data_IF_200054754680
#
_entry.id   IF_200054754680
#
_cell.length_a   1.000
_cell.length_b   1.000
_cell.length_c   1.000
_cell.angle_alpha   90.00
_cell.angle_beta   90.00
_cell.angle_gamma   90.00
#
_symmetry.space_group_name_H-M   'P 1'
#
loop_
_entity.id
_entity.type
_entity.pdbx_description
1 polymer ?
#
# COMPACT_ATOMS: atom_id res chain seq x y z
N UNK A 1 -21.82 10.49 6.00
CA UNK A 1 -20.53 11.54 6.73
C UNK A 1 -19.25 10.70 6.97
N UNK A 2 -18.19 11.54 5.72
CA UNK A 2 -17.43 10.49 5.66
C UNK A 2 -16.21 10.94 6.43
N UNK A 3 -16.11 11.39 7.82
CA UNK A 3 -15.46 11.56 8.79
C UNK A 3 -14.25 12.57 8.79
N UNK A 4 -14.36 13.56 7.58
CA UNK A 4 -13.20 14.30 7.37
C UNK A 4 -13.65 15.67 7.49
N UNK A 5 -12.74 16.70 7.77
CA UNK A 5 -13.02 17.83 7.86
C UNK A 5 -13.56 18.48 6.46
N UNK A 6 -14.54 19.63 6.29
CA UNK A 6 -15.30 20.14 5.33
C UNK A 6 -14.73 20.56 4.31
N UNK A 7 -13.07 20.92 4.31
CA UNK A 7 -12.34 21.73 3.57
C UNK A 7 -11.23 20.31 2.82
N UNK A 8 -11.84 19.24 3.04
CA UNK A 8 -11.51 17.80 2.22
C UNK A 8 -11.95 17.86 0.81
N UNK A 9 -11.34 17.95 -0.41
CA UNK A 9 -11.46 17.89 -1.95
C UNK A 9 -11.09 16.85 -2.04
N UNK A 10 -9.59 16.18 -2.05
CA UNK A 10 -8.65 14.50 -2.16
C UNK A 10 -8.81 14.03 -1.34
N UNK A 11 -8.81 12.77 -1.77
CA UNK A 11 -8.44 11.30 -0.65
C UNK A 11 -7.05 10.91 -1.38
N UNK A 12 -5.91 10.83 -0.92
CA UNK A 12 -5.05 9.98 -1.35
C UNK A 12 -4.49 8.66 -0.48
N UNK A 13 -4.95 7.24 -0.94
CA UNK A 13 -4.85 6.10 0.00
C UNK A 13 -3.37 5.75 -0.68
N UNK A 14 -2.67 5.53 0.42
CA UNK A 14 -2.04 4.28 0.15
C UNK A 14 -2.97 2.96 -0.66
N UNK A 15 -1.85 1.87 -0.76
CA UNK A 15 -2.61 0.88 -1.32
C UNK A 15 -2.53 -0.56 -0.63
N UNK A 16 -1.29 -0.92 0.30
CA UNK A 16 -0.89 -1.35 1.05
C UNK A 16 -1.37 -1.68 2.39
N UNK A 17 -1.71 -2.57 2.54
CA UNK A 17 -2.38 -2.41 4.13
C UNK A 17 -3.58 -1.17 4.35
N UNK A 18 -3.63 -0.66 3.42
CA UNK A 18 -5.23 0.34 3.39
C UNK A 18 -5.91 -0.29 2.83
N UNK A 19 -6.09 -0.03 1.27
CA UNK A 19 -6.88 -0.86 0.55
C UNK A 19 -7.27 -2.46 0.37
N UNK A 20 -5.64 -2.96 0.31
CA UNK A 20 -5.24 -4.56 -0.16
C UNK A 20 -4.08 -5.18 0.98
N UNK A 21 -4.42 -5.86 1.11
CA UNK A 21 -3.76 -7.02 1.73
C UNK A 21 -2.26 -7.61 0.58
N UNK A 22 -1.73 -6.76 0.15
CA UNK A 22 -0.60 -7.50 -0.75
C UNK A 22 0.60 -8.04 0.00
N UNK A 23 0.91 -7.02 0.92
CA UNK A 23 1.99 -7.73 2.55
C UNK A 23 2.32 -9.09 2.02
N UNK A 24 1.00 -10.06 2.36
CA UNK A 24 1.22 -11.31 2.42
C UNK A 24 1.78 -11.51 0.90
N UNK A 25 1.15 -11.14 -0.20
CA UNK A 25 1.44 -11.38 -2.01
C UNK A 25 3.36 -11.33 -1.43
N UNK A 26 3.38 -10.12 -1.22
CA UNK A 26 5.29 -9.85 -1.42
C UNK A 26 6.17 -10.67 -0.52
N UNK A 27 5.39 -10.80 0.26
CA UNK A 27 6.07 -11.93 1.73
C UNK A 27 6.47 -13.65 1.01
N UNK A 28 5.24 -14.17 0.03
CA UNK A 28 5.17 -15.32 -0.13
C UNK A 28 6.38 -14.76 -1.34
N UNK A 29 6.31 -13.50 -2.48
CA UNK A 29 7.17 -13.90 -3.05
C UNK A 29 8.31 -14.05 -3.00
N UNK A 30 8.94 -13.10 -1.58
CA UNK A 30 10.24 -12.88 -1.37
C UNK A 30 10.74 -14.49 -0.95
N UNK A 31 9.86 -15.17 -0.22
CA UNK A 31 10.21 -16.39 0.03
C UNK A 31 10.37 -17.34 -1.15
N UNK A 32 9.23 -17.07 -1.83
CA UNK A 32 9.83 -18.38 -3.09
C UNK A 32 11.27 -18.13 -3.73
N UNK A 33 11.28 -16.30 -4.08
CA UNK A 33 12.49 -16.62 -4.60
C UNK A 33 13.61 -16.78 -4.11
N UNK A 34 13.83 -16.58 -2.97
CA UNK A 34 14.92 -16.95 -1.51
C UNK A 34 15.08 -18.71 -1.46
N UNK A 35 14.07 -18.84 -1.26
CA UNK A 35 13.92 -20.31 -1.35
C UNK A 35 14.47 -21.43 -2.66
N UNK A 36 13.60 -20.49 -3.29
CA UNK A 36 14.42 -21.35 -5.18
C UNK A 36 16.22 -20.87 -5.32
N UNK A 37 16.65 -19.41 -4.89
CA UNK A 37 17.81 -19.46 -5.06
C UNK A 37 18.91 -20.46 -3.99
N UNK A 38 18.54 -20.27 -2.95
CA UNK A 38 18.75 -21.05 -1.93
C UNK A 38 19.38 -22.02 -2.12
N UNK A 39 18.57 -23.27 -2.89
CA UNK A 39 18.28 -24.41 -3.00
C UNK A 39 19.54 -24.56 -4.31
N UNK A 40 19.59 -24.00 -4.99
CA UNK A 40 20.35 -24.05 -6.16
C UNK A 40 22.04 -23.41 -5.97
N UNK A 41 21.99 -22.34 -5.33
CA UNK A 41 23.19 -22.34 -4.57
C UNK A 41 23.75 -23.36 -3.46
N UNK A 42 22.91 -23.63 -2.70
CA UNK A 42 23.23 -25.14 -1.75
C UNK A 42 23.55 -26.39 -2.25
N UNK A 43 23.11 -26.34 -3.37
CA UNK A 43 23.49 -27.61 -4.02
C UNK A 43 25.05 -27.54 -4.72
N UNK A 44 24.88 -26.19 -5.58
CA UNK A 44 26.43 -25.98 -6.41
C UNK A 44 27.27 -25.80 -5.34
N UNK A 45 27.41 -25.54 -4.47
CA UNK A 45 28.46 -25.42 -3.29
C UNK A 45 28.73 -26.10 -2.41
N UNK A 46 27.55 -27.56 -2.12
CA UNK A 46 28.31 -28.69 -1.35
C UNK A 46 27.63 -28.31 0.72
N UNK A 47 26.82 -27.15 0.42
CA UNK A 47 26.05 -26.75 1.74
C UNK A 47 24.74 -27.07 2.19
N UNK A 48 23.99 -27.13 3.53
CA UNK A 48 23.02 -27.41 3.91
C UNK A 48 22.01 -26.58 3.22
N UNK A 49 21.09 -26.83 2.74
CA UNK A 49 19.84 -25.96 2.23
C UNK A 49 19.00 -25.51 3.54
N UNK A 50 19.09 -24.20 4.09
CA UNK A 50 18.26 -23.47 4.67
C UNK A 50 17.49 -22.49 4.68
N UNK A 51 16.07 -22.67 4.42
CA UNK A 51 14.97 -22.30 3.92
C UNK A 51 15.51 -20.67 4.85
N UNK A 52 14.65 -19.64 3.95
CA UNK A 52 14.17 -18.07 4.14
C UNK A 52 13.38 -18.02 5.20
N UNK A 53 13.37 -17.79 6.50
CA UNK A 53 12.17 -17.12 7.52
C UNK A 53 11.52 -16.02 6.92
N UNK A 54 10.29 -16.49 6.15
CA UNK A 54 8.85 -15.22 6.09
C UNK A 54 8.73 -14.08 7.53
N UNK A 55 9.18 -14.73 8.44
CA UNK A 55 9.16 -13.71 9.55
C UNK A 55 10.24 -12.91 9.88
N UNK A 56 11.24 -13.85 10.63
CA UNK A 56 12.49 -13.59 10.91
C UNK A 56 12.93 -12.62 10.57
N UNK A 57 13.77 -13.16 9.40
CA UNK A 57 15.00 -12.79 8.40
C UNK A 57 14.33 -11.72 7.16
N UNK A 58 12.18 -12.11 7.28
CA UNK A 58 12.17 -10.63 6.70
C UNK A 58 11.88 -9.83 7.10
N UNK A 59 11.57 -9.14 8.32
CA UNK A 59 11.17 -8.09 9.28
C UNK A 59 12.98 -7.82 9.17
N UNK A 60 13.99 -8.57 9.06
CA UNK A 60 15.16 -7.69 9.83
C UNK A 60 15.51 -7.64 8.40
N UNK A 61 15.79 -8.01 7.15
CA UNK A 61 16.58 -7.85 5.90
C UNK A 61 16.02 -6.83 5.09
N UNK A 62 14.49 -7.15 4.80
CA UNK A 62 13.97 -7.20 3.57
C UNK A 62 12.98 -5.97 3.79
N UNK A 63 11.93 -5.87 4.68
CA UNK A 63 11.19 -4.94 5.26
C UNK A 63 11.50 -3.75 5.51
N UNK A 64 10.14 -2.93 4.34
CA UNK A 64 10.27 -1.27 4.35
C UNK A 64 11.96 -0.89 3.39
N UNK A 65 12.70 -1.71 3.23
CA UNK A 65 13.56 -1.82 2.22
C UNK A 65 13.77 -1.88 0.67
N UNK A 66 14.60 -1.08 -0.23
CA UNK A 66 14.58 -1.30 -1.70
C UNK A 66 14.76 -2.19 -1.96
N UNK A 67 13.93 -3.06 -3.17
CA UNK A 67 13.99 -4.22 -3.58
C UNK A 67 15.73 -4.80 -3.57
N UNK A 68 16.31 -4.23 -3.91
CA UNK A 68 17.86 -4.65 -4.68
C UNK A 68 18.87 -4.80 -3.21
N UNK A 69 18.06 -3.38 -1.93
CA UNK A 69 18.59 -3.40 -0.68
C UNK A 69 18.58 -4.65 0.21
N UNK A 70 17.57 -5.57 0.10
CA UNK A 70 16.46 -6.52 0.66
C UNK A 70 17.21 -7.37 0.10
N UNK A 71 17.43 -8.15 -1.11
CA UNK A 71 18.23 -9.06 -1.61
C UNK A 71 19.50 -8.95 -0.81
N UNK A 72 20.44 -8.02 -0.90
CA UNK A 72 21.95 -8.13 -0.65
C UNK A 72 21.68 -7.59 0.69
N UNK A 73 20.90 -7.22 1.27
CA UNK A 73 21.33 -7.65 2.88
C UNK A 73 21.07 -8.87 3.55
N UNK A 74 20.22 -9.33 3.03
CA UNK A 74 19.65 -10.87 3.34
C UNK A 74 21.13 -12.01 2.85
N UNK A 75 20.93 -11.84 1.66
CA UNK A 75 22.43 -12.71 1.09
C UNK A 75 23.67 -12.33 1.83
N UNK A 76 24.09 -11.14 2.27
CA UNK A 76 25.16 -10.71 2.86
C UNK A 76 25.28 -11.50 3.90
N UNK A 77 23.71 -11.56 5.26
CA UNK A 77 24.02 -11.91 5.92
C UNK A 77 24.01 -13.51 6.79
N UNK A 78 23.75 -14.24 5.35
CA UNK A 78 23.81 -15.64 5.09
C UNK A 78 25.41 -16.04 4.54
N UNK A 79 26.06 -14.52 4.18
CA UNK A 79 27.11 -14.82 4.08
C UNK A 79 28.23 -15.27 2.05
N UNK A 80 26.82 -14.60 1.54
CA UNK A 80 26.68 -14.51 0.50
C UNK A 80 26.51 -13.55 -0.26
N UNK A 81 27.85 -13.30 -1.31
CA UNK A 81 27.91 -11.88 -2.18
C UNK A 81 27.76 -12.36 -3.80
N UNK A 82 26.24 -11.83 -4.44
CA UNK A 82 26.64 -11.34 -5.34
C UNK A 82 26.71 -10.05 -6.16
N UNK A 83 27.19 -9.93 -7.46
CA UNK A 83 27.08 -8.75 -8.00
C UNK A 83 25.71 -7.74 -8.17
N UNK A 84 26.29 -6.37 -8.02
CA UNK A 84 24.69 -5.94 -8.13
C UNK A 84 23.67 -6.24 -9.58
N UNK A 85 24.66 -6.09 -10.50
CA UNK A 85 23.75 -6.08 -11.79
C UNK A 85 23.44 -5.13 -12.36
N UNK A 86 23.11 -5.09 -14.24
CA UNK A 86 21.73 -4.27 -13.82
C UNK A 86 20.54 -4.17 -13.63
N UNK A 87 20.10 -3.10 -13.77
CA UNK A 87 18.35 -2.75 -13.62
C UNK A 87 17.25 -3.57 -14.22
N UNK A 88 18.07 -3.85 -15.57
CA UNK A 88 17.29 -4.93 -16.13
C UNK A 88 17.98 -5.79 -16.97
N UNK A 89 18.67 -6.33 -15.43
CA UNK A 89 19.25 -7.99 -15.66
C UNK A 89 17.62 -8.84 -15.73
N UNK A 90 17.80 -9.91 -16.49
CA UNK A 90 16.98 -10.98 -16.70
C UNK A 90 16.53 -11.93 -15.33
N UNK A 91 15.43 -12.64 -14.86
CA UNK A 91 14.76 -12.79 -13.21
C UNK A 91 16.23 -14.08 -13.45
N UNK A 92 16.68 -14.50 -14.33
CA UNK A 92 17.44 -15.81 -14.38
C UNK A 92 19.20 -15.21 -14.09
N UNK A 93 19.65 -14.19 -14.32
CA UNK A 93 21.11 -13.64 -13.89
C UNK A 93 21.37 -13.54 -12.25
N UNK A 94 22.20 -14.15 -12.21
CA UNK A 94 23.15 -14.60 -10.43
C UNK A 94 23.67 -12.92 -10.44
N UNK A 95 22.46 -11.81 -10.13
CA UNK A 95 22.50 -10.70 -9.28
C UNK A 95 21.75 -10.18 -8.58
N UNK A 96 22.31 -9.15 -7.99
CA UNK A 96 21.18 -8.73 -6.50
C UNK A 96 19.99 -8.47 -7.66
N UNK A 97 20.01 -7.59 -8.93
CA UNK A 97 18.95 -7.08 -9.44
C UNK A 97 17.87 -7.74 -10.37
N UNK A 98 19.22 -9.27 -10.41
CA UNK A 98 18.06 -10.38 -11.35
C UNK A 98 16.98 -10.92 -10.39
N UNK A 99 17.95 -11.49 -9.36
CA UNK A 99 16.80 -11.35 -8.06
C UNK A 99 16.39 -11.02 -7.74
N UNK A 100 15.82 -9.77 -7.41
CA UNK A 100 14.46 -8.55 -7.64
C UNK A 100 13.56 -8.78 -8.46
N UNK A 101 14.25 -9.09 -10.07
CA UNK A 101 13.35 -9.03 -10.86
C UNK A 101 12.85 -10.32 -11.29
N UNK A 102 13.22 -11.45 -10.52
CA UNK A 102 12.71 -12.58 -10.76
C UNK A 102 11.39 -12.50 -8.80
N UNK A 103 11.95 -11.83 -7.98
CA UNK A 103 10.58 -11.70 -6.71
C UNK A 103 9.79 -10.79 -7.71
N UNK A 104 9.83 -9.87 -8.70
CA UNK A 104 8.69 -9.13 -9.21
C UNK A 104 7.89 -9.46 -10.11
N UNK A 105 7.95 -11.03 -10.74
CA UNK A 105 7.69 -11.78 -11.21
C UNK A 105 6.61 -12.85 -10.69
N UNK A 106 7.31 -13.24 -9.38
CA UNK A 106 6.49 -14.04 -8.34
C UNK A 106 5.57 -13.13 -7.91
N UNK A 107 5.66 -11.71 -7.88
CA UNK A 107 4.32 -11.03 -7.18
C UNK A 107 3.41 -10.87 -8.32
N UNK A 108 3.93 -10.34 -9.16
CA UNK A 108 2.79 -10.33 -10.51
C UNK A 108 2.09 -11.76 -10.62
N UNK A 109 3.11 -12.70 -11.36
CA UNK A 109 1.87 -14.11 -10.93
C UNK A 109 0.83 -14.12 -9.73
N UNK A 110 1.44 -13.90 -9.17
CA UNK A 110 0.34 -14.08 -7.61
C UNK A 110 -0.70 -13.06 -7.78
N UNK A 111 0.09 -12.32 -8.09
CA UNK A 111 -1.56 -11.25 -8.10
C UNK A 111 -2.46 -11.89 -9.46
N UNK A 112 -1.91 -12.25 -10.29
CA UNK A 112 -2.73 -12.66 -11.60
C UNK A 112 -3.77 -13.87 -11.20
N UNK A 113 -3.00 -15.17 -10.62
CA UNK A 113 -3.51 -16.24 -10.31
C UNK A 113 -4.29 -16.39 -9.09
N UNK A 114 -3.80 -15.85 -8.40
CA UNK A 114 -4.39 -15.86 -6.64
C UNK A 114 -5.10 -14.77 -6.19
N UNK A 115 -5.12 -13.67 -6.93
CA UNK A 115 -5.73 -12.59 -6.69
C UNK A 115 -5.03 -11.87 -5.10
N UNK A 116 -5.79 -10.52 -5.13
CA UNK A 116 -5.14 -9.95 -3.53
C UNK A 116 -6.75 -9.61 -3.01
N UNK A 117 -6.60 -9.84 -1.63
CA UNK A 117 -7.24 -9.66 -0.99
C UNK A 117 -7.74 -8.01 -0.40
N UNK A 118 -9.09 -7.57 -0.96
CA UNK A 118 -9.67 -6.11 -0.68
C UNK A 118 -9.83 -5.70 0.97
N UNK A 119 -9.41 -4.91 1.46
CA UNK A 119 -10.08 -4.64 2.69
C UNK A 119 -11.90 -4.18 2.18
N UNK A 120 -13.12 -4.76 2.65
CA UNK A 120 -14.32 -4.75 2.27
C UNK A 120 -14.71 -3.00 2.86
N UNK A 121 -14.38 -2.34 3.87
CA UNK A 121 -14.46 -1.45 4.63
C UNK A 121 -13.62 -0.45 3.54
N UNK A 122 -12.62 -0.45 3.70
CA UNK A 122 -11.89 0.54 2.61
C UNK A 122 -12.37 1.04 1.27
N UNK A 123 -12.70 -0.76 0.54
CA UNK A 123 -13.44 -0.18 -0.71
C UNK A 123 -15.02 0.49 -0.32
N UNK A 124 -15.36 0.16 0.49
CA UNK A 124 -16.89 1.10 1.01
C UNK A 124 -16.56 2.79 1.07
N UNK A 125 -15.64 3.02 1.78
CA UNK A 125 -15.40 4.19 2.18
C UNK A 125 -14.72 4.47 0.76
N UNK A 126 -13.97 3.93 0.12
CA UNK A 126 -13.34 4.54 -1.40
C UNK A 126 -14.68 4.98 -2.31
N UNK A 127 -15.34 3.90 -2.14
CA UNK A 127 -16.96 4.30 -3.28
C UNK A 127 -17.48 5.50 -2.53
N UNK A 128 -17.88 5.74 -1.01
CA UNK A 128 -18.36 6.88 -0.41
C UNK A 128 -17.42 8.24 -0.69
N UNK A 129 -16.39 7.87 -0.84
CA UNK A 129 -15.28 9.18 -1.65
C UNK A 129 -15.84 9.52 -2.78
N UNK A 130 -15.62 9.06 -3.46
CA UNK A 130 -16.52 9.04 -4.72
C UNK A 130 -17.83 9.40 -4.88
N UNK A 131 -18.56 9.07 -4.44
CA UNK A 131 -20.55 9.72 -4.31
C UNK A 131 -20.51 10.91 -3.59
N UNK A 132 -19.46 11.28 -3.18
CA UNK A 132 -19.48 12.33 -2.21
C UNK A 132 -18.39 13.69 -3.25
N UNK A 133 -18.13 13.01 -4.58
CA UNK A 133 -17.41 14.36 -5.39
C UNK A 133 -16.26 14.14 -4.90
N UNK A 134 -15.37 14.01 -4.13
CA UNK A 134 -14.06 13.84 -3.94
C UNK A 134 -12.75 13.38 -4.77
N UNK A 135 -11.82 13.88 -5.12
CA UNK A 135 -10.95 13.38 -6.20
C UNK A 135 -9.93 12.07 -4.97
N UNK A 136 -9.84 11.03 -6.14
CA UNK A 136 -9.28 9.94 -5.25
C UNK A 136 -7.97 9.13 -6.16
N UNK A 137 -6.86 9.68 -5.64
CA UNK A 137 -5.06 9.17 -6.19
C UNK A 137 -4.99 7.59 -5.15
N UNK A 138 -4.16 6.86 -5.89
CA UNK A 138 -4.16 5.89 -5.24
C UNK A 138 -2.27 6.45 -4.85
N UNK A 139 -1.29 6.28 -3.81
CA UNK A 139 -0.13 6.58 -3.80
C UNK A 139 0.36 5.57 -2.91
N UNK A 140 1.25 4.88 -3.82
CA UNK A 140 2.42 3.36 -3.23
C UNK A 140 3.51 3.47 -3.79
N UNK A 141 4.61 2.62 -3.11
CA UNK A 141 6.09 2.45 -3.62
C UNK A 141 5.73 1.43 -4.26
N UNK A 142 5.02 0.88 -4.72
CA UNK A 142 5.14 -0.44 -5.31
C UNK A 142 4.45 -0.49 -7.24
N UNK A 143 5.67 -0.89 -7.63
CA UNK A 143 5.37 -0.55 -9.50
C UNK A 143 4.19 -1.52 -9.73
N UNK A 144 3.72 -2.13 -8.91
CA UNK A 144 2.72 -3.39 -9.49
C UNK A 144 1.26 -2.16 -8.91
N UNK A 145 1.29 -1.23 -8.56
CA UNK A 145 -0.32 -0.65 -8.17
C UNK A 145 -1.27 -0.66 -9.07
N UNK A 146 -0.98 -0.93 -10.57
CA UNK A 146 -2.07 -0.35 -11.62
C UNK A 146 -2.65 -2.01 -11.59
N UNK A 147 -1.78 -3.09 -11.57
CA UNK A 147 -2.19 -4.10 -11.90
C UNK A 147 -3.50 -4.49 -10.29
N UNK A 148 -2.48 -4.29 -9.81
CA UNK A 148 -3.55 -4.47 -8.18
C UNK A 148 -4.76 -4.31 -8.54
N UNK A 149 -4.72 -2.92 -8.69
CA UNK A 149 -6.32 -2.19 -8.64
C UNK A 149 -7.25 -2.89 -9.85
N UNK A 150 -6.53 -3.27 -11.37
CA UNK A 150 -7.26 -4.09 -11.92
C UNK A 150 -7.83 -5.27 -11.71
N UNK A 151 -6.71 -6.22 -11.02
CA UNK A 151 -7.43 -7.50 -10.51
C UNK A 151 -8.16 -7.28 -9.43
N UNK A 152 -7.90 -5.85 -8.75
CA UNK A 152 -9.47 -5.93 -7.93
C UNK A 152 -10.43 -5.70 -8.05
N UNK A 153 -10.61 -4.86 -9.44
CA UNK A 153 -11.53 -3.88 -9.31
C UNK A 153 -11.72 -2.60 -8.63
N UNK A 154 -10.85 -2.22 -8.31
CA UNK A 154 -10.63 -1.07 -7.53
C UNK A 154 -10.30 0.23 -8.57
N UNK A 155 -9.68 -0.28 -9.54
CA UNK A 155 -9.16 0.82 -10.47
C UNK A 155 -10.64 2.07 -11.17
N UNK A 156 -11.61 1.38 -11.28
CA UNK A 156 -12.63 2.39 -11.20
C UNK A 156 -12.85 3.41 -10.79
N UNK A 157 -12.63 3.35 -9.15
CA UNK A 157 -12.81 4.52 -8.56
C UNK A 157 -11.96 5.52 -8.19
N UNK A 158 -10.28 5.09 -9.20
CA UNK A 158 -8.79 5.88 -8.83
C UNK A 158 -8.90 6.74 -10.01
N UNK A 159 -8.62 8.05 -9.68
CA UNK A 159 -8.78 9.08 -10.89
C UNK A 159 -7.23 9.12 -11.29
N UNK A 160 -6.16 9.11 -10.23
CA UNK A 160 -4.45 9.00 -10.48
C UNK A 160 -3.80 7.98 -9.45
N UNK A 161 -3.22 7.73 -10.10
CA UNK A 161 -2.06 6.90 -9.25
C UNK A 161 -0.63 7.49 -9.20
N UNK A 162 0.17 7.53 -8.70
CA UNK A 162 1.64 8.08 -8.08
C UNK A 162 2.33 6.86 -7.40
N UNK A 163 2.56 6.03 -8.65
CA UNK A 163 3.30 4.46 -7.69
C UNK A 163 4.66 4.55 -7.30
N UNK A 164 5.74 3.18 -7.69
CA UNK A 164 6.32 2.89 -7.71
C UNK A 164 7.63 3.69 -9.55
N UNK A 165 6.44 3.34 -10.53
CA UNK A 165 6.52 3.72 -11.87
C UNK A 165 6.93 5.08 -11.78
N UNK A 166 5.67 5.81 -10.98
CA UNK A 166 5.72 7.45 -11.49
C UNK A 166 7.35 7.93 -10.75
N UNK A 167 7.31 7.57 -8.86
CA UNK A 167 8.78 7.43 -8.21
C UNK A 167 9.99 7.71 -8.99
N UNK A 168 10.22 6.19 -9.80
CA UNK A 168 11.29 6.44 -11.32
C UNK A 168 11.77 7.33 -11.80
N UNK A 169 10.35 7.47 -12.37
CA UNK A 169 10.38 8.56 -14.11
C UNK A 169 10.44 9.52 -13.24
N UNK A 170 9.56 10.44 -12.37
CA UNK A 170 9.47 11.68 -11.92
C UNK A 170 10.78 12.42 -11.02
N UNK A 171 11.37 11.16 -10.72
CA UNK A 171 12.86 11.36 -9.65
C UNK A 171 12.22 11.66 -7.96
N UNK A 172 11.04 11.60 -8.01
CA UNK A 172 10.66 11.37 -6.42
C UNK A 172 11.20 10.85 -5.62
N UNK A 173 11.07 11.68 -4.34
CA UNK A 173 11.59 10.66 -2.88
C UNK A 173 10.31 9.85 -2.38
N UNK A 174 11.01 8.61 -2.39
CA UNK A 174 9.71 7.90 -1.43
C UNK A 174 9.27 8.23 0.06
N UNK A 175 8.44 7.50 0.32
CA UNK A 175 7.91 7.92 1.83
C UNK A 175 9.05 7.54 2.69
N UNK A 176 9.95 8.41 4.08
CA UNK A 176 9.02 8.89 4.61
C UNK A 176 8.63 10.74 4.36
N UNK A 177 9.60 10.86 2.60
CA UNK A 177 9.59 11.93 2.05
C UNK A 177 8.01 12.46 1.57
N UNK A 178 7.87 14.08 1.32
CA UNK A 178 6.22 13.67 0.77
C UNK A 178 5.54 13.91 -0.29
N UNK A 179 6.81 13.79 -0.96
CA UNK A 179 7.16 14.05 -2.43
C UNK A 179 5.79 13.54 -3.28
N UNK A 180 5.55 12.45 -2.71
CA UNK A 180 4.59 11.47 -3.22
C UNK A 180 3.41 11.43 -3.33
N UNK A 181 2.76 12.19 -2.07
CA UNK A 181 1.55 12.85 -1.75
C UNK A 181 1.33 14.02 -2.39
N UNK A 182 2.17 14.91 -2.58
CA UNK A 182 2.49 16.06 -2.87
C UNK A 182 2.31 16.34 -4.38
N UNK A 183 2.77 15.05 -5.25
CA UNK A 183 2.45 15.10 -6.65
C UNK A 183 1.33 14.83 -6.81
N UNK A 184 0.11 13.83 -6.06
CA UNK A 184 -1.05 13.10 -5.88
C UNK A 184 -1.85 14.56 -5.80
N UNK A 185 -1.40 15.49 -4.79
CA UNK A 185 -2.24 16.86 -4.46
C UNK A 185 -2.24 17.55 -5.84
N UNK A 186 -0.80 17.93 -6.46
CA UNK A 186 -0.88 18.61 -7.34
C UNK A 186 -1.39 18.19 -8.49
N UNK A 187 -1.44 16.95 -8.67
CA UNK A 187 -2.11 16.38 -10.01
C UNK A 187 -3.52 16.33 -10.53
N UNK A 188 -4.40 16.72 -9.18
CA UNK A 188 -6.12 17.16 -8.85
C UNK A 188 -6.06 18.49 -8.51
N UNK A 189 -4.74 19.18 -8.89
CA UNK A 189 -4.96 20.94 -8.47
C UNK A 189 -5.36 21.55 -6.82
N UNK A 190 -5.26 20.99 -6.35
CA UNK A 190 -5.67 21.10 -4.47
C UNK A 190 -4.33 21.38 -3.85
N UNK A 191 -4.85 21.98 -2.99
CA UNK A 191 -3.45 22.29 -1.97
C UNK A 191 -3.31 21.16 -1.03
N UNK A 192 -2.12 20.76 -0.62
CA UNK A 192 -1.71 19.31 0.17
C UNK A 192 -2.89 19.60 1.75
N UNK A 193 -3.49 21.20 2.22
CA UNK A 193 -4.21 21.17 2.92
C UNK A 193 -6.02 21.36 3.01
N UNK A 194 -6.34 20.99 1.67
CA UNK A 194 -7.55 20.02 1.05
C UNK A 194 -7.35 19.03 0.68
N UNK A 195 -6.81 18.38 1.07
CA UNK A 195 -6.43 16.71 0.33
C UNK A 195 -5.73 15.76 1.68
N UNK A 196 -6.94 14.79 2.29
CA UNK A 196 -6.44 13.68 3.42
C UNK A 196 -5.74 12.75 2.60
N UNK A 197 -4.86 12.31 3.77
CA UNK A 197 -3.78 10.89 3.37
C UNK A 197 -4.25 9.67 4.41
N UNK A 198 -4.66 8.66 3.91
CA UNK A 198 -4.69 7.24 4.53
C UNK A 198 -3.77 6.30 4.29
N UNK A 199 -2.95 5.98 5.39
CA UNK A 199 -1.67 5.42 5.59
C UNK A 199 -2.15 4.06 7.06
N UNK A 200 -1.29 3.31 6.66
CA UNK A 200 -1.26 2.00 7.82
C UNK A 200 0.44 2.08 8.30
N UNK A 201 1.47 2.55 7.69
CA UNK A 201 2.73 2.70 8.05
C UNK A 201 3.35 3.72 8.58
N UNK A 202 4.34 4.01 9.62
CA UNK A 202 4.78 5.11 10.25
C UNK A 202 5.42 6.11 8.86
N UNK A 203 6.24 5.55 7.90
CA UNK A 203 6.91 6.59 7.31
C UNK A 203 5.98 7.20 6.02
N UNK A 204 4.98 6.30 5.72
CA UNK A 204 3.70 7.34 5.22
C UNK A 204 2.61 8.18 5.59
N UNK A 205 2.35 7.66 7.14
CA UNK A 205 2.34 8.70 7.93
C UNK A 205 2.96 9.74 8.03
N UNK A 206 4.23 9.81 8.57
CA UNK A 206 5.40 10.50 8.31
C UNK A 206 5.42 11.68 7.05
N UNK A 207 5.15 11.19 6.05
CA UNK A 207 5.08 11.93 5.17
C UNK A 207 3.69 12.86 4.36
N UNK A 208 2.44 12.14 5.11
CA UNK A 208 0.99 12.84 5.33
C UNK A 208 1.61 14.42 5.81
N UNK A 209 2.00 13.88 7.30
CA UNK A 209 2.05 15.29 8.51
C UNK A 209 3.24 16.21 7.56
N UNK A 210 4.71 15.89 6.98
CA UNK A 210 5.37 16.61 6.79
C UNK A 210 4.99 17.47 5.44
N UNK A 211 4.05 16.82 4.48
CA UNK A 211 3.43 17.53 3.57
C UNK A 211 2.13 18.75 3.79
N UNK A 212 2.17 18.58 5.47
CA UNK A 212 0.97 19.53 5.44
C UNK A 212 -0.31 19.26 5.46
N UNK A 213 -0.54 18.04 4.63
CA UNK A 213 -1.92 17.45 4.59
C UNK A 213 -3.48 18.24 5.61
N UNK A 214 -4.22 18.34 4.65
CA UNK A 214 -5.62 18.67 5.52
C UNK A 214 -5.88 17.82 6.85
N UNK A 215 -5.86 16.28 6.64
CA UNK A 215 -5.69 15.48 7.37
C UNK A 215 -4.37 13.72 7.32
N UNK A 216 -4.11 13.23 8.19
CA UNK A 216 -3.49 11.82 8.20
C UNK A 216 -4.68 11.10 9.10
N UNK A 217 -4.75 10.15 8.32
CA UNK A 217 -5.56 8.69 8.81
C UNK A 217 -4.99 7.88 8.40
N UNK A 218 -4.71 7.55 9.78
CA UNK A 218 -3.64 6.04 10.03
C UNK A 218 -4.57 5.05 10.18
N UNK A 219 -4.31 3.60 9.59
CA UNK A 219 -5.15 2.38 9.40
C UNK A 219 -4.19 1.40 10.03
N UNK A 220 -4.62 1.26 11.62
CA UNK A 220 -3.90 0.50 12.61
C UNK A 220 -4.09 -1.43 12.02
N UNK A 221 -3.76 -2.03 11.24
CA UNK A 221 -3.71 -3.21 10.69
C UNK A 221 -3.03 -4.41 11.56
N UNK A 222 -2.00 -3.79 12.53
CA UNK A 222 -1.04 -4.31 13.41
C UNK A 222 -1.02 -4.56 14.81
N UNK A 223 -1.76 -3.50 15.06
CA UNK A 223 -2.03 -2.75 16.55
C UNK A 223 -0.48 -2.55 17.21
N UNK A 224 -0.94 -1.09 15.87
CA UNK A 224 0.61 -0.27 16.40
C UNK A 224 0.17 1.08 16.40
N UNK A 225 -1.43 1.59 16.67
CA UNK A 225 -1.87 2.80 16.56
C UNK A 225 -1.30 3.99 17.68
N UNK A 226 -0.69 3.60 18.71
CA UNK A 226 -0.43 4.70 19.56
C UNK A 226 1.45 4.95 18.24
N UNK A 227 1.96 4.15 17.63
CA UNK A 227 2.77 4.72 17.13
C UNK A 227 2.41 5.61 15.64
N UNK A 228 1.25 5.00 15.14
CA UNK A 228 0.75 5.86 14.22
C UNK A 228 0.79 7.11 14.84
N UNK A 229 0.00 7.49 15.82
CA UNK A 229 -0.64 8.57 16.32
C UNK A 229 0.72 9.37 16.46
N UNK A 230 2.23 8.99 17.30
CA UNK A 230 3.52 9.41 17.83
C UNK A 230 3.70 10.08 16.21
N UNK A 231 3.66 9.21 15.28
CA UNK A 231 4.39 9.81 13.96
C UNK A 231 3.66 10.68 12.74
N UNK A 232 2.69 11.64 13.30
CA UNK A 232 1.47 12.22 12.96
C UNK A 232 0.24 11.92 12.55
N UNK A 233 -0.38 10.75 12.35
CA UNK A 233 -1.60 10.68 12.21
C UNK A 233 -2.92 11.47 13.36
N UNK A 234 -3.72 12.25 12.35
CA UNK A 234 -4.57 13.09 13.53
C UNK A 234 -5.30 12.00 13.76
N UNK A 235 -5.82 11.08 12.99
CA UNK A 235 -7.19 10.15 13.61
C UNK A 235 -6.05 8.54 13.27
N UNK A 236 -6.67 7.97 14.09
CA UNK A 236 -6.12 6.29 14.20
C UNK A 236 -7.87 5.05 14.33
N UNK A 237 -7.51 4.47 12.93
CA UNK A 237 -8.66 3.60 12.58
C UNK A 237 -8.26 1.97 12.72
N UNK A 238 -9.10 0.88 12.58
CA UNK A 238 -9.24 -0.26 12.48
C UNK A 238 -9.22 -0.07 11.28
N UNK A 239 -10.48 -0.15 10.59
CA UNK A 239 -11.13 -0.13 9.22
C UNK A 239 -11.17 1.35 9.00
N UNK A 240 -11.49 1.82 7.64
CA UNK A 240 -11.96 3.12 7.00
C UNK A 240 -13.00 2.83 7.31
N UNK A 241 -14.44 1.80 7.06
CA UNK A 241 -15.78 1.88 7.12
C UNK A 241 -15.54 2.70 8.85
N UNK A 242 -15.14 2.43 9.59
CA UNK A 242 -15.07 3.41 11.02
C UNK A 242 -15.46 5.22 11.19
N UNK A 243 -14.61 5.06 10.07
CA UNK A 243 -14.83 6.89 9.86
C UNK A 243 -16.22 6.94 9.19
N UNK A 244 -17.10 6.38 7.95
CA UNK A 244 -18.75 6.52 7.57
C UNK A 244 -19.40 6.18 8.72
N UNK A 245 -20.25 7.64 9.03
CA UNK A 245 -21.33 7.23 9.95
C UNK A 245 -22.51 6.36 9.19
N UNK A 246 -22.71 5.81 10.01
CA UNK A 246 -24.19 5.09 10.44
C UNK A 246 -25.16 6.52 9.83
N UNK A 247 -25.35 6.71 8.47
CA UNK A 247 -26.22 7.79 8.34
C UNK A 247 -27.82 7.31 8.51
N UNK A 248 -28.51 8.05 9.73
CA UNK A 248 -29.66 8.49 9.63
C UNK A 248 -30.61 7.84 8.62
N UNK A 249 -31.52 6.60 8.01
CA UNK A 249 -32.33 6.41 6.96
C UNK A 249 -33.37 5.73 8.44
N UNK A 250 -33.59 5.84 10.10
CA UNK A 250 -35.05 6.63 10.10
C UNK A 250 -35.68 7.40 9.53
N UNK A 251 -36.04 7.03 8.63
CA UNK A 251 -37.26 8.03 7.72
C UNK A 251 -38.35 7.58 7.51
N UNK A 252 -39.71 8.21 7.62
CA UNK A 252 -41.01 7.56 6.87
C UNK A 252 -41.39 6.68 7.37
N UNK A 253 -42.19 6.65 8.80
CA UNK A 253 -43.38 6.30 8.93
C UNK A 253 -44.10 6.54 10.08
N UNK A 254 -44.56 7.73 10.49
CA UNK A 254 -45.48 8.34 11.01
C UNK A 254 -45.83 10.17 11.04
N UNK A 255 -46.14 10.16 9.62
CA UNK A 255 -47.02 11.59 9.61
C UNK A 255 -47.86 11.34 8.67
N UNK A 256 -48.90 9.99 8.22
CA UNK A 256 -50.17 10.23 8.05
C UNK A 256 -51.38 10.61 8.52
N UNK A 257 -51.78 11.81 8.86
CA UNK A 257 -52.60 11.98 9.31
C UNK A 257 -53.94 11.74 8.60
N UNK A 258 -54.91 11.03 9.09
CA UNK A 258 -56.61 11.32 8.64
C UNK A 258 -57.28 10.29 8.01
N UNK A 259 -58.32 9.64 8.57
CA UNK A 259 -59.96 10.18 7.90
C UNK A 259 -60.34 9.02 6.65
N UNK A 260 -60.95 7.49 7.62
CA UNK A 260 -62.56 7.28 6.95
C UNK A 260 -62.27 6.22 7.97
N UNK A 261 -63.71 6.75 8.54
CA UNK A 261 -65.47 7.03 8.10
C UNK A 261 -66.02 5.70 8.12
N UNK A 262 -67.03 4.85 9.15
CA UNK A 262 -67.61 3.93 8.94
C UNK A 262 -68.11 3.26 10.36
#
# INVERSE_FOLDING_TARGET
MLGLPAGIRACLFDLDGVLTDTAAVHAAAWKEMFDLFLRDYSAQHGIPFQPFDARSEYDAYVDGKPRANGVRDFLTARGITLPDGATDDPPDAMTVNGLGNRKNEAVQRRIRTEGVHVFEGSRRYLQAAEQAGLRRAVVSSSANTREVLDVTGLAKYVEQIVDGVTIRTEGLKGKPAPDTFLAAAKGFGVDPSEAAVFEDALAGVAAGRSGHFGQVIGVDRVGQAADLKSHGADVVVRDLADLLSADVSADVSADVSGKVGG
#
